data_IF_408163400774
#
_entry.id   IF_408163400774
#
_cell.length_a   1.000
_cell.length_b   1.000
_cell.length_c   1.000
_cell.angle_alpha   90.00
_cell.angle_beta   90.00
_cell.angle_gamma   90.00
#
_symmetry.space_group_name_H-M   'P 1'
#
loop_
_entity.id
_entity.type
_entity.pdbx_description
1 polymer ?
#
# COMPACT_ATOMS: atom_id res chain seq x y z
N UNK A 1 -11.15 27.88 -21.55
CA UNK A 1 -11.39 27.02 -20.30
C UNK A 1 -11.23 25.29 -19.79
N UNK A 2 -10.28 25.15 -19.23
CA UNK A 2 -10.47 23.39 -18.70
C UNK A 2 -11.84 23.53 -18.66
N UNK A 3 -11.62 21.69 -19.19
CA UNK A 3 -12.85 21.15 -19.29
C UNK A 3 -13.29 20.58 -17.76
N UNK A 4 -14.62 20.77 -17.35
CA UNK A 4 -14.90 21.22 -15.69
C UNK A 4 -15.18 19.63 -15.29
N UNK A 5 -13.97 19.03 -14.48
CA UNK A 5 -14.27 18.01 -13.37
C UNK A 5 -15.66 17.03 -13.47
N UNK A 6 -15.84 16.24 -13.57
CA UNK A 6 -16.88 15.29 -13.03
C UNK A 6 -16.00 13.85 -12.80
N UNK A 7 -17.20 13.22 -11.99
CA UNK A 7 -16.80 12.14 -11.11
C UNK A 7 -16.47 10.89 -12.74
N UNK A 8 -17.36 11.16 -13.94
CA UNK A 8 -17.69 10.15 -14.99
C UNK A 8 -16.72 11.18 -16.74
N UNK A 9 -15.87 12.09 -16.10
CA UNK A 9 -15.32 13.02 -17.09
C UNK A 9 -13.90 12.04 -17.59
N UNK A 10 -13.66 11.12 -16.89
CA UNK A 10 -12.44 9.99 -17.43
C UNK A 10 -13.45 8.97 -18.43
N UNK A 11 -14.61 8.96 -18.76
CA UNK A 11 -14.87 8.25 -19.59
C UNK A 11 -14.72 8.60 -21.08
N UNK A 12 -15.10 9.93 -21.48
CA UNK A 12 -14.25 10.49 -22.54
C UNK A 12 -12.74 10.15 -22.71
N UNK A 13 -11.82 10.07 -21.94
CA UNK A 13 -10.36 10.11 -22.10
C UNK A 13 -9.96 8.35 -22.23
N UNK A 14 -9.04 8.36 -23.28
CA UNK A 14 -8.00 6.88 -23.56
C UNK A 14 -8.05 6.16 -22.23
N UNK A 15 -8.44 4.64 -22.57
CA UNK A 15 -8.07 3.62 -20.75
C UNK A 15 -7.56 2.57 -21.28
N UNK A 16 -6.75 2.47 -20.67
CA UNK A 16 -5.65 0.92 -20.54
C UNK A 16 -6.35 0.19 -19.50
N UNK A 17 -6.63 -1.40 -19.65
CA UNK A 17 -6.33 -2.16 -18.62
C UNK A 17 -8.13 -2.37 -18.29
N UNK A 18 -9.06 -1.31 -18.46
CA UNK A 18 -10.27 -1.74 -18.36
C UNK A 18 -11.05 -3.18 -19.01
N UNK A 19 -11.58 -3.60 -18.38
CA UNK A 19 -12.15 -5.37 -18.93
C UNK A 19 -13.18 -4.91 -20.01
N UNK A 20 -13.51 -5.80 -20.90
CA UNK A 20 -14.80 -5.92 -21.40
C UNK A 20 -15.68 -6.43 -21.30
N UNK A 21 -16.90 -5.94 -20.46
CA UNK A 21 -17.84 -7.05 -19.93
C UNK A 21 -18.88 -6.52 -21.27
N UNK A 22 -19.69 -8.01 -21.20
CA UNK A 22 -20.31 -8.85 -22.42
C UNK A 22 -21.50 -7.87 -22.54
N UNK A 23 -22.15 -7.43 -21.45
CA UNK A 23 -23.27 -6.93 -21.24
C UNK A 23 -23.31 -5.27 -20.71
N UNK A 24 -23.42 -4.70 -21.29
CA UNK A 24 -23.21 -2.84 -21.11
C UNK A 24 -24.07 -2.29 -20.05
N UNK A 25 -25.44 -2.93 -20.41
CA UNK A 25 -26.86 -3.03 -19.30
C UNK A 25 -26.82 -3.41 -18.06
N UNK A 26 -25.79 -4.67 -17.81
CA UNK A 26 -25.86 -4.86 -16.69
C UNK A 26 -24.89 -4.00 -16.22
N UNK A 27 -23.69 -3.73 -16.40
CA UNK A 27 -22.61 -2.80 -16.09
C UNK A 27 -23.18 -1.55 -15.56
N UNK A 28 -23.89 -0.88 -16.36
CA UNK A 28 -24.53 0.89 -15.92
C UNK A 28 -25.52 -0.19 -14.77
N UNK A 29 -26.12 -0.66 -14.66
CA UNK A 29 -27.06 -1.13 -13.47
C UNK A 29 -26.41 -2.00 -12.51
N UNK A 30 -25.16 -2.35 -12.69
CA UNK A 30 -24.50 -2.48 -11.28
C UNK A 30 -23.71 -1.19 -10.79
N UNK A 31 -22.99 -0.76 -11.14
CA UNK A 31 -22.84 0.91 -11.22
C UNK A 31 -23.98 2.08 -10.60
N UNK A 32 -24.96 2.22 -11.14
CA UNK A 32 -25.86 2.56 -10.58
C UNK A 32 -26.84 2.13 -9.57
N UNK A 33 -26.51 0.73 -9.21
CA UNK A 33 -26.74 0.13 -7.51
C UNK A 33 -25.19 0.63 -6.81
N UNK A 34 -24.05 0.22 -6.92
CA UNK A 34 -23.24 0.86 -6.17
C UNK A 34 -23.17 2.22 -5.88
N UNK A 35 -23.87 3.28 -6.45
CA UNK A 35 -24.08 4.78 -6.05
C UNK A 35 -24.47 4.85 -5.33
N UNK A 36 -25.66 4.03 -5.07
CA UNK A 36 -26.90 3.61 -4.09
C UNK A 36 -26.51 3.48 -2.13
N UNK A 37 -24.99 2.86 -2.55
CA UNK A 37 -24.57 2.39 -1.22
C UNK A 37 -24.06 3.29 -0.70
N UNK A 38 -23.95 3.03 0.54
CA UNK A 38 -22.66 3.75 1.81
C UNK A 38 -21.53 4.06 1.49
N UNK A 39 -20.75 5.01 1.50
CA UNK A 39 -19.41 5.47 1.38
C UNK A 39 -18.42 3.92 1.82
N UNK A 40 -17.52 3.75 2.12
CA UNK A 40 -16.53 3.12 2.83
C UNK A 40 -15.97 3.52 3.51
N UNK A 41 -15.34 4.89 3.22
CA UNK A 41 -14.37 5.62 4.25
C UNK A 41 -15.58 6.98 4.21
N UNK A 42 -15.33 8.15 4.91
CA UNK A 42 -15.94 9.36 4.96
C UNK A 42 -14.46 10.37 4.96
N UNK A 43 -15.23 11.39 4.41
CA UNK A 43 -13.97 12.07 3.96
C UNK A 43 -12.53 13.06 4.90
N UNK A 44 -13.78 13.13 5.54
CA UNK A 44 -12.86 13.61 6.80
C UNK A 44 -11.94 12.62 7.17
N UNK A 45 -11.88 11.48 7.25
CA UNK A 45 -10.69 10.42 7.40
C UNK A 45 -9.51 10.31 6.20
N UNK A 46 -9.97 11.24 4.96
CA UNK A 46 -9.48 10.98 3.96
C UNK A 46 -8.50 12.23 4.37
N UNK A 47 -8.62 13.66 4.65
CA UNK A 47 -8.26 14.58 5.06
C UNK A 47 -7.66 14.42 6.53
N UNK A 48 -7.64 13.59 7.43
CA UNK A 48 -6.95 13.12 8.38
C UNK A 48 -5.62 12.39 8.36
N UNK A 49 -6.02 11.72 7.17
CA UNK A 49 -4.30 10.81 6.41
C UNK A 49 -3.96 11.88 5.74
N UNK A 50 -4.29 12.63 4.73
CA UNK A 50 -3.63 13.88 3.83
C UNK A 50 -2.94 14.32 4.75
N UNK A 51 -3.18 15.31 5.75
CA UNK A 51 -2.36 16.15 7.15
C UNK A 51 -1.42 14.90 7.51
N UNK A 52 -1.60 13.52 7.78
CA UNK A 52 -0.66 12.59 8.80
C UNK A 52 0.32 12.58 6.97
N UNK A 53 0.31 12.26 5.79
CA UNK A 53 1.06 12.26 4.87
C UNK A 53 1.99 14.05 4.78
N UNK A 54 1.00 14.78 4.91
CA UNK A 54 1.93 15.49 5.38
C UNK A 54 3.06 16.12 6.03
N UNK A 55 2.98 15.52 7.28
CA UNK A 55 3.99 15.27 7.83
C UNK A 55 5.00 14.44 7.18
N UNK A 56 4.99 13.35 6.81
CA UNK A 56 5.92 12.80 6.06
C UNK A 56 6.94 13.23 5.06
N UNK A 57 5.80 14.23 4.37
CA UNK A 57 6.65 14.73 3.29
C UNK A 57 7.43 16.13 3.82
N UNK A 58 7.51 16.31 5.19
CA UNK A 58 8.00 17.50 5.73
C UNK A 58 9.14 16.39 7.07
N UNK A 59 9.18 15.37 6.95
CA UNK A 59 10.22 14.81 7.04
C UNK A 59 10.27 14.31 9.07
N UNK A 60 8.68 14.31 9.11
CA UNK A 60 8.47 14.32 10.89
C UNK A 60 7.48 12.78 10.66
N UNK A 61 7.32 11.91 9.76
CA UNK A 61 6.55 10.81 10.26
C UNK A 61 7.32 10.03 9.02
N UNK A 62 6.77 8.69 9.24
CA UNK A 62 7.23 7.31 8.05
C UNK A 62 6.11 6.91 7.22
N UNK A 63 6.11 6.70 6.01
CA UNK A 63 5.18 5.87 5.50
C UNK A 63 4.68 4.47 5.82
N UNK A 64 4.29 3.71 6.36
CA UNK A 64 4.58 2.02 6.11
C UNK A 64 3.00 1.87 5.70
N UNK A 65 2.87 1.13 4.19
CA UNK A 65 2.51 0.92 2.79
C UNK A 65 2.00 -0.69 3.09
N UNK A 66 1.19 -1.45 3.71
CA UNK A 66 1.19 -2.98 2.78
C UNK A 66 0.04 -3.51 2.98
N UNK A 67 0.35 -4.89 2.20
CA UNK A 67 -1.03 -5.78 2.50
C UNK A 67 -1.05 -6.73 1.07
N UNK A 68 -2.36 -7.48 0.91
CA UNK A 68 -2.29 -8.58 0.10
C UNK A 68 -1.69 -7.38 -1.33
N UNK A 69 -1.15 -8.59 -2.81
CA UNK A 69 -1.27 -8.26 -3.74
C UNK A 69 -2.59 -8.14 -4.47
N UNK A 70 -3.41 -8.96 -4.52
CA UNK A 70 -4.65 -8.99 -5.04
C UNK A 70 -5.40 -9.43 -3.75
N UNK A 71 -6.88 -8.60 -2.94
CA UNK A 71 -7.51 -9.70 -2.32
C UNK A 71 -8.48 -10.93 -3.21
N UNK A 72 -8.92 -11.72 -2.11
CA UNK A 72 -9.39 -12.97 -3.05
C UNK A 72 -10.97 -13.31 -2.40
N UNK A 73 -12.30 -13.50 -3.16
CA UNK A 73 -13.11 -13.56 -2.49
C UNK A 73 -13.18 -15.19 -1.34
N UNK A 74 -12.49 -15.77 -1.97
CA UNK A 74 -12.30 -17.15 -1.48
C UNK A 74 -11.39 -17.09 0.14
N UNK A 75 -10.39 -15.98 0.03
CA UNK A 75 -9.40 -15.80 1.50
C UNK A 75 -10.57 -14.96 2.36
N UNK A 76 -11.49 -14.41 1.95
CA UNK A 76 -12.28 -13.97 3.17
C UNK A 76 -12.59 -14.68 4.23
N UNK A 77 -11.80 -14.07 5.56
CA UNK A 77 -11.83 -14.63 6.91
C UNK A 77 -11.14 -13.56 8.15
N UNK A 78 -12.43 -13.86 9.18
CA UNK A 78 -11.80 -13.05 10.45
C UNK A 78 -10.34 -13.31 10.57
N UNK A 79 -9.94 -14.02 10.49
CA UNK A 79 -8.52 -14.74 11.15
C UNK A 79 -7.22 -14.00 9.93
N UNK A 80 -7.54 -14.47 8.79
CA UNK A 80 -6.68 -13.61 7.23
C UNK A 80 -6.69 -12.11 7.88
N UNK A 81 -8.22 -11.62 8.37
CA UNK A 81 -7.66 -10.08 8.24
C UNK A 81 -6.68 -9.93 9.55
N UNK A 82 -7.16 -10.81 10.62
CA UNK A 82 -6.51 -10.26 12.00
C UNK A 82 -4.89 -10.53 11.80
N UNK A 83 -4.56 -11.66 10.77
CA UNK A 83 -3.71 -11.65 11.26
C UNK A 83 -2.65 -11.21 10.65
N UNK A 84 -3.15 -10.27 9.18
CA UNK A 84 -2.32 -9.20 8.39
C UNK A 84 -2.81 -8.02 9.27
N UNK A 85 -3.57 -7.74 10.03
CA UNK A 85 -3.45 -6.70 10.70
C UNK A 85 -2.34 -6.63 11.97
N UNK A 86 -2.10 -8.11 12.50
CA UNK A 86 -1.46 -8.20 13.86
C UNK A 86 0.09 -8.30 13.06
N UNK A 87 0.53 -8.62 12.20
CA UNK A 87 2.09 -8.58 11.42
C UNK A 87 2.23 -7.07 10.85
N UNK A 88 1.12 -6.56 10.28
CA UNK A 88 1.25 -4.87 9.95
C UNK A 88 1.55 -4.35 11.54
N UNK A 89 0.98 -4.14 12.69
CA UNK A 89 1.34 -3.38 13.42
C UNK A 89 2.67 -3.78 14.41
N UNK A 90 3.06 -5.26 14.49
CA UNK A 90 4.37 -5.32 14.74
C UNK A 90 5.76 -4.58 13.93
N UNK A 91 5.11 -4.51 12.21
CA UNK A 91 6.18 -3.86 11.58
C UNK A 91 5.91 -2.32 11.86
N UNK A 92 4.69 -1.81 12.10
CA UNK A 92 4.81 -0.52 12.73
C UNK A 92 5.78 -0.30 14.23
N UNK A 93 5.57 -0.95 15.00
CA UNK A 93 5.84 -0.75 16.19
C UNK A 93 7.68 -1.22 16.19
N UNK A 94 7.92 -1.93 15.20
CA UNK A 94 9.33 -1.93 15.53
C UNK A 94 9.94 -1.20 14.89
N UNK A 95 9.12 -0.04 13.58
CA UNK A 95 9.58 1.69 12.83
C UNK A 95 9.60 2.62 13.95
N UNK A 96 7.97 2.27 14.55
CA UNK A 96 7.96 3.83 15.72
C UNK A 96 9.06 3.54 16.76
N UNK A 97 9.45 2.72 16.95
CA UNK A 97 10.41 2.55 18.59
C UNK A 97 11.68 2.90 17.82
N UNK A 98 12.55 1.92 16.98
CA UNK A 98 13.59 1.92 16.67
C UNK A 98 14.14 2.90 15.68
N UNK A 99 12.93 3.78 15.36
CA UNK A 99 13.57 5.03 14.20
C UNK A 99 13.36 6.16 15.15
N UNK A 100 12.51 6.16 16.29
CA UNK A 100 11.87 7.23 17.26
C UNK A 100 10.87 7.95 16.24
N UNK A 101 10.14 7.58 15.32
CA UNK A 101 9.36 9.05 14.97
C UNK A 101 7.84 7.83 14.51
N UNK A 102 7.32 8.87 14.71
CA UNK A 102 5.50 8.26 13.99
C UNK A 102 5.41 7.42 12.29
N UNK A 103 4.84 6.63 12.75
CA UNK A 103 4.50 5.73 11.63
C UNK A 103 3.07 6.10 11.09
N UNK A 104 2.88 6.47 9.71
CA UNK A 104 1.20 6.62 9.34
C UNK A 104 1.11 4.96 8.65
N UNK A 105 -0.33 4.53 8.92
CA UNK A 105 -0.27 3.08 9.00
C UNK A 105 -1.36 3.11 7.36
N UNK A 106 -0.93 2.47 6.49
CA UNK A 106 -1.89 2.42 5.35
C UNK A 106 -2.06 1.16 4.65
N UNK A 107 -2.83 0.49 5.17
CA UNK A 107 -3.26 -0.76 4.51
C UNK A 107 -3.23 -0.98 3.18
N UNK A 108 -3.22 -2.21 2.03
CA UNK A 108 -3.61 -2.80 1.16
C UNK A 108 -4.43 -3.70 1.56
N UNK A 109 -6.31 -3.03 1.72
CA UNK A 109 -7.25 -4.00 2.40
C UNK A 109 -8.62 -3.27 1.92
N UNK A 110 -9.51 -4.12 1.65
CA UNK A 110 -10.64 -3.48 2.12
C UNK A 110 -11.28 -2.62 0.30
N UNK A 111 -10.84 -3.33 -0.43
CA UNK A 111 -10.68 -2.79 -1.99
C UNK A 111 -9.99 -3.11 -3.11
N UNK A 112 -8.56 -3.73 -2.42
CA UNK A 112 -7.41 -4.65 -3.65
C UNK A 112 -7.66 -5.39 -4.14
N UNK A 113 -9.18 -5.35 -5.25
CA UNK A 113 -9.43 -6.34 -5.79
C UNK A 113 -9.24 -7.21 -7.48
N UNK A 114 -8.54 -5.33 -8.21
CA UNK A 114 -8.17 -5.12 -9.27
C UNK A 114 -6.91 -5.67 -9.51
N UNK A 115 -6.39 -6.18 -10.64
CA UNK A 115 -5.14 -6.21 -10.95
C UNK A 115 -4.70 -6.12 -12.61
N UNK A 116 -3.92 -5.21 -12.86
CA UNK A 116 -3.12 -5.25 -14.03
C UNK A 116 -2.47 -5.93 -14.72
N UNK A 117 -2.61 -6.28 -16.09
CA UNK A 117 -2.28 -7.36 -16.56
C UNK A 117 -0.95 -6.93 -17.24
N UNK A 118 -0.11 -7.57 -17.75
CA UNK A 118 0.63 -7.29 -18.85
C UNK A 118 0.58 -8.35 -20.25
N UNK A 119 -0.34 -9.27 -20.55
CA UNK A 119 -1.15 -9.48 -21.60
C UNK A 119 -2.89 -9.94 -21.29
N UNK A 120 -3.61 -9.39 -21.97
CA UNK A 120 -5.39 -9.75 -22.17
C UNK A 120 -5.53 -10.94 -21.95
N UNK A 121 -4.46 -12.05 -22.32
CA UNK A 121 -5.11 -13.43 -22.61
C UNK A 121 -3.76 -14.14 -21.97
N UNK A 122 -4.28 -15.60 -21.25
CA UNK A 122 -3.45 -16.45 -20.67
C UNK A 122 -3.62 -18.09 -21.27
N UNK A 123 -1.94 -18.18 -22.05
CA UNK A 123 -2.26 -19.54 -22.24
C UNK A 123 -2.02 -21.00 -21.75
N UNK A 124 -2.56 -21.93 -21.23
CA UNK A 124 -2.25 -22.94 -20.23
C UNK A 124 -3.09 -24.19 -21.71
N UNK A 125 -2.14 -25.36 -21.58
CA UNK A 125 -2.49 -26.37 -22.19
C UNK A 125 -3.24 -26.50 -23.63
N UNK A 126 -2.63 -25.48 -24.34
CA UNK A 126 -3.52 -25.09 -25.70
C UNK A 126 -4.58 -24.32 -25.66
N UNK A 127 -4.95 -24.25 -24.74
CA UNK A 127 -6.31 -23.15 -24.62
C UNK A 127 -6.04 -21.62 -24.44
N UNK A 128 -6.60 -20.91 -25.17
CA UNK A 128 -5.98 -19.57 -24.73
C UNK A 128 -7.74 -18.53 -24.28
N UNK A 129 -7.65 -18.69 -22.94
CA UNK A 129 -8.55 -17.29 -22.02
C UNK A 129 -8.42 -16.20 -22.00
N UNK A 130 -9.24 -15.53 -21.81
CA UNK A 130 -9.00 -13.91 -20.68
C UNK A 130 -8.12 -13.97 -19.21
N UNK A 131 -7.42 -13.37 -19.45
CA UNK A 131 -6.16 -13.47 -18.11
C UNK A 131 -7.20 -12.66 -16.74
N UNK A 132 -6.84 -13.65 -15.84
CA UNK A 132 -7.61 -13.11 -14.52
C UNK A 132 -7.23 -11.98 -14.26
N UNK A 133 -7.90 -11.00 -13.94
CA UNK A 133 -7.92 -9.74 -13.53
C UNK A 133 -8.54 -9.11 -12.33
N UNK A 134 -8.00 -10.39 -11.58
CA UNK A 134 -8.51 -9.88 -10.18
C UNK A 134 -10.38 -10.00 -10.04
N UNK A 135 -10.66 -10.70 -8.67
CA UNK A 135 -11.84 -10.89 -8.46
C UNK A 135 -13.42 -10.41 -8.38
N UNK A 136 -12.79 -8.92 -8.41
CA UNK A 136 -14.08 -7.46 -8.55
C UNK A 136 -14.18 -7.96 -10.51
N UNK A 137 -13.54 -8.85 -11.23
CA UNK A 137 -13.58 -8.72 -12.45
C UNK A 137 -14.38 -9.89 -12.90
N UNK A 138 -13.26 -11.23 -12.65
CA UNK A 138 -13.60 -12.26 -13.06
C UNK A 138 -12.91 -13.08 -12.12
N UNK A 139 -13.06 -14.60 -12.09
CA UNK A 139 -12.80 -16.18 -11.47
C UNK A 139 -10.87 -16.20 -12.01
N UNK A 140 -10.34 -16.56 -10.99
CA UNK A 140 -9.21 -17.55 -10.83
C UNK A 140 -8.74 -18.53 -11.83
N UNK A 141 -10.36 -19.00 -11.31
CA UNK A 141 -9.83 -20.79 -12.50
C UNK A 141 -9.46 -20.13 -13.69
N UNK A 142 -9.12 -21.46 -14.49
CA UNK A 142 -8.67 -21.41 -15.83
C UNK A 142 -9.98 -22.56 -16.59
N UNK A 143 -11.59 -21.56 -16.69
CA UNK A 143 -12.47 -22.30 -17.36
C UNK A 143 -13.11 -20.81 -18.14
N UNK A 144 -13.62 -21.03 -19.76
CA UNK A 144 -14.32 -20.45 -20.24
C UNK A 144 -15.20 -19.20 -19.36
N UNK A 145 -16.24 -19.46 -18.54
CA UNK A 145 -17.19 -19.22 -17.77
C UNK A 145 -16.53 -18.39 -16.64
N UNK A 146 -15.72 -18.90 -15.78
CA UNK A 146 -14.78 -18.45 -14.99
C UNK A 146 -13.71 -17.13 -15.33
N UNK A 147 -13.57 -16.95 -16.39
CA UNK A 147 -12.97 -15.80 -16.66
C UNK A 147 -13.50 -14.80 -17.67
N UNK A 148 -14.45 -15.37 -17.85
CA UNK A 148 -15.51 -14.36 -17.90
C UNK A 148 -15.92 -12.70 -17.12
N UNK A 149 -15.82 -11.74 -17.73
CA UNK A 149 -15.61 -10.75 -16.52
C UNK A 149 -17.33 -10.47 -16.62
N UNK A 150 -17.79 -10.33 -15.23
CA UNK A 150 -18.69 -10.36 -14.86
C UNK A 150 -19.57 -9.14 -13.94
N UNK A 151 -19.50 -7.99 -14.05
CA UNK A 151 -19.77 -6.65 -13.66
C UNK A 151 -20.29 -6.75 -11.86
N UNK A 152 -21.34 -8.07 -11.83
CA UNK A 152 -21.84 -8.04 -10.51
C UNK A 152 -20.93 -8.70 -9.49
N UNK A 153 -19.82 -8.85 -9.91
CA UNK A 153 -18.75 -9.37 -9.26
C UNK A 153 -18.29 -7.42 -8.11
N UNK A 154 -18.55 -6.78 -8.97
CA UNK A 154 -18.08 -5.36 -8.00
C UNK A 154 -19.51 -4.95 -6.80
N UNK A 155 -20.33 -5.72 -6.61
CA UNK A 155 -21.14 -5.42 -6.11
C UNK A 155 -20.60 -6.25 -4.13
N UNK A 156 -20.11 -7.57 -4.96
CA UNK A 156 -19.33 -8.58 -3.82
C UNK A 156 -18.34 -7.78 -3.37
N UNK A 157 -17.37 -7.51 -4.48
CA UNK A 157 -15.90 -6.47 -4.05
C UNK A 157 -16.47 -5.24 -2.59
N UNK A 158 -17.45 -4.51 -3.23
CA UNK A 158 -17.97 -3.47 -2.03
C UNK A 158 -18.54 -3.90 -0.79
N UNK A 159 -19.11 -5.39 -0.63
CA UNK A 159 -19.42 -6.31 0.61
C UNK A 159 -18.44 -6.22 1.34
N UNK A 160 -17.70 -7.39 0.99
CA UNK A 160 -16.34 -8.01 1.14
C UNK A 160 -15.81 -6.40 2.07
N UNK A 161 -15.43 -5.16 1.30
CA UNK A 161 -14.67 -4.42 1.91
C UNK A 161 -15.12 -3.86 2.91
N UNK A 162 -16.30 -3.49 2.68
CA UNK A 162 -17.40 -3.23 3.97
C UNK A 162 -16.96 -4.08 5.42
N UNK A 163 -16.82 -5.57 4.99
CA UNK A 163 -17.13 -6.14 5.94
C UNK A 163 -15.73 -6.18 6.43
N UNK A 164 -14.58 -6.47 6.00
CA UNK A 164 -13.13 -5.89 6.18
C UNK A 164 -12.62 -4.83 6.80
N UNK A 165 -13.29 -3.41 6.52
CA UNK A 165 -13.09 -2.41 6.97
C UNK A 165 -13.39 -2.10 8.47
N UNK A 166 -14.89 -2.50 8.37
CA UNK A 166 -15.81 -2.99 10.14
C UNK A 166 -15.08 -3.65 10.94
N UNK A 167 -14.37 -4.56 10.68
CA UNK A 167 -13.52 -5.10 11.28
C UNK A 167 -12.16 -4.81 12.00
N UNK A 168 -11.48 -4.17 10.56
CA UNK A 168 -10.22 -3.14 10.91
C UNK A 168 -10.73 -2.24 11.81
N UNK A 169 -11.34 -1.63 11.59
CA UNK A 169 -11.96 -0.18 12.55
C UNK A 169 -11.93 -0.71 14.09
N UNK A 170 -12.78 -1.88 14.16
CA UNK A 170 -13.20 -2.23 15.76
C UNK A 170 -11.42 -2.90 16.23
N UNK A 171 -10.74 -3.80 15.53
CA UNK A 171 -9.32 -3.54 15.57
C UNK A 171 -8.82 -2.90 16.32
N UNK A 172 -8.61 -1.82 15.30
CA UNK A 172 -7.81 -0.65 15.05
C UNK A 172 -8.55 0.70 17.00
N UNK A 173 -9.87 -0.18 16.91
CA UNK A 173 -10.30 1.23 18.21
C UNK A 173 -10.68 0.68 19.23
N UNK A 174 -11.14 -1.03 18.96
CA UNK A 174 -11.59 -1.73 20.38
C UNK A 174 -10.38 -2.06 21.28
N UNK A 175 -8.87 -2.21 21.16
CA UNK A 175 -8.10 -2.37 22.15
C UNK A 175 -7.41 -3.32 21.60
N UNK A 176 -7.55 -3.98 20.46
CA UNK A 176 -6.82 -5.17 19.73
C UNK A 176 -5.54 -4.23 19.04
N UNK A 177 -5.25 -2.75 18.82
CA UNK A 177 -4.33 -2.11 19.22
C UNK A 177 -3.47 -1.42 19.93
N UNK A 178 -3.99 -2.13 20.96
CA UNK A 178 -2.98 -1.48 22.44
C UNK A 178 -1.62 -1.45 22.61
N UNK A 179 -0.80 -0.77 22.82
CA UNK A 179 0.31 -0.91 22.83
C UNK A 179 0.99 -2.08 23.85
N UNK A 180 0.59 -2.13 25.15
CA UNK A 180 0.25 -2.99 25.86
C UNK A 180 0.38 -4.66 25.78
N UNK A 181 -0.53 -4.37 24.60
CA UNK A 181 -0.64 -5.87 24.18
C UNK A 181 0.20 -6.31 23.67
N UNK A 182 1.64 -5.61 22.53
CA UNK A 182 2.31 -5.78 21.59
C UNK A 182 3.47 -7.07 21.93
N UNK A 183 3.33 -7.35 23.38
CA UNK A 183 4.24 -8.64 23.54
C UNK A 183 3.23 -9.61 23.39
N UNK A 184 1.68 -9.58 23.40
CA UNK A 184 1.05 -11.13 23.42
C UNK A 184 1.16 -10.98 21.87
N UNK A 185 1.30 -10.46 20.84
CA UNK A 185 1.45 -10.12 19.34
C UNK A 185 2.83 -10.12 18.81
N UNK A 186 3.91 -10.72 19.18
CA UNK A 186 5.05 -10.83 19.36
C UNK A 186 5.85 -12.25 19.47
N UNK A 187 5.01 -13.04 20.16
CA UNK A 187 5.38 -13.88 20.59
C UNK A 187 5.28 -15.34 19.68
N UNK A 188 3.70 -15.04 18.76
CA UNK A 188 3.37 -16.15 18.16
C UNK A 188 3.92 -16.37 17.17
N UNK A 189 4.35 -15.78 16.15
CA UNK A 189 4.89 -16.84 14.87
C UNK A 189 6.96 -16.67 14.87
N UNK A 190 7.00 -15.84 15.88
CA UNK A 190 8.47 -15.78 15.94
C UNK A 190 9.13 -16.57 17.27
N UNK A 191 8.97 -17.13 17.50
CA UNK A 191 9.51 -18.65 18.56
C UNK A 191 10.39 -19.56 18.00
N UNK A 192 10.04 -19.56 16.44
CA UNK A 192 10.63 -21.05 15.91
C UNK A 192 11.88 -20.09 15.45
N UNK A 193 11.66 -18.66 15.21
CA UNK A 193 12.90 -18.46 13.99
C UNK A 193 14.12 -17.99 14.45
N UNK A 194 15.21 -17.80 13.66
CA UNK A 194 16.18 -17.59 14.02
C UNK A 194 16.80 -15.89 14.25
N UNK A 195 15.62 -15.16 14.47
CA UNK A 195 15.74 -13.36 14.80
C UNK A 195 15.16 -13.69 16.12
N UNK A 196 14.71 -14.63 16.15
CA UNK A 196 13.60 -14.68 17.91
C UNK A 196 14.24 -13.49 18.82
N UNK A 197 15.54 -13.85 19.16
CA UNK A 197 16.42 -13.03 19.42
C UNK A 197 16.11 -11.27 20.08
N UNK A 198 16.65 -10.90 18.87
CA UNK A 198 16.54 -9.64 18.15
C UNK A 198 14.64 -9.02 18.39
N UNK A 199 14.22 -9.41 18.26
CA UNK A 199 12.80 -9.77 18.74
C UNK A 199 12.00 -9.37 20.16
N UNK A 200 12.56 -10.38 20.79
CA UNK A 200 12.33 -10.59 21.76
C UNK A 200 13.60 -9.26 23.06
N UNK A 201 14.47 -8.90 22.47
CA UNK A 201 15.15 -7.88 23.12
C UNK A 201 14.40 -6.69 22.55
N UNK A 202 13.63 -6.33 21.49
CA UNK A 202 12.93 -5.34 20.84
C UNK A 202 11.82 -5.04 22.10
N UNK A 203 11.27 -6.28 22.34
CA UNK A 203 9.94 -6.35 22.93
C UNK A 203 10.24 -5.76 24.12
N UNK A 204 11.11 -6.39 24.99
CA UNK A 204 11.60 -5.78 26.25
C UNK A 204 12.42 -4.30 26.72
N UNK A 205 12.49 -4.06 25.73
CA UNK A 205 12.69 -2.40 25.51
C UNK A 205 11.29 -1.52 25.18
N UNK A 206 10.58 -1.86 24.62
CA UNK A 206 9.33 -1.74 24.75
C UNK A 206 8.39 -1.50 26.11
N UNK A 207 8.21 -2.59 25.93
CA UNK A 207 7.92 -3.30 27.61
C UNK A 207 8.60 -1.92 28.45
N UNK A 208 9.84 -1.87 29.12
CA UNK A 208 10.71 -1.32 29.71
C UNK A 208 10.17 0.21 29.96
N UNK A 209 10.31 0.88 28.12
CA UNK A 209 9.99 2.30 28.40
C UNK A 209 8.27 1.90 28.51
N UNK A 210 7.61 1.44 28.68
CA UNK A 210 6.15 1.66 29.11
C UNK A 210 6.10 1.65 30.25
N UNK A 211 6.70 0.70 31.01
CA UNK A 211 6.98 0.48 32.56
C UNK A 211 7.26 1.89 32.88
N UNK A 212 8.28 2.49 32.32
CA UNK A 212 9.34 3.65 32.50
C UNK A 212 7.79 4.82 32.27
N UNK A 213 6.82 5.19 31.27
CA UNK A 213 5.97 6.20 31.35
C UNK A 213 4.91 5.92 32.54
N UNK A 214 4.71 4.50 32.71
CA UNK A 214 3.90 4.50 33.52
C UNK A 214 4.30 4.75 35.21
N UNK A 215 5.73 4.84 35.10
CA UNK A 215 5.99 5.17 36.49
C UNK A 215 6.39 6.54 36.81
N UNK A 216 6.26 7.45 35.50
CA UNK A 216 6.00 8.81 35.40
C UNK A 216 4.81 9.29 35.51
N UNK A 217 4.03 8.58 36.09
CA UNK A 217 2.59 8.46 36.00
C UNK A 217 1.43 8.75 35.25
N UNK A 218 2.09 8.35 33.57
CA UNK A 218 1.10 8.13 32.55
C UNK A 218 0.20 6.96 33.05
N UNK A 219 -1.05 7.15 33.06
CA UNK A 219 -1.78 5.69 32.61
C UNK A 219 -1.98 5.44 31.35
N UNK A 220 -1.57 4.03 31.20
CA UNK A 220 -1.43 3.86 29.85
C UNK A 220 -2.99 3.44 29.18
N UNK A 221 -4.08 2.92 30.28
CA UNK A 221 -5.40 2.88 30.24
C UNK A 221 -6.35 4.12 29.93
N UNK A 222 -5.49 5.40 30.19
CA UNK A 222 -6.79 6.68 30.20
C UNK A 222 -5.86 7.60 29.25
N UNK A 223 -5.03 7.08 28.67
CA UNK A 223 -4.64 7.79 27.51
C UNK A 223 -4.69 7.16 26.23
N UNK A 224 -5.77 7.34 25.40
CA UNK A 224 -6.29 6.72 24.25
C UNK A 224 -5.62 6.34 22.69
N UNK A 225 -4.58 7.58 23.22
CA UNK A 225 -2.91 7.25 21.62
C UNK A 225 -1.99 5.75 22.20
N UNK A 226 -2.53 5.70 23.09
CA UNK A 226 -1.88 4.37 23.26
C UNK A 226 -2.67 3.05 23.53
N UNK A 227 -4.00 3.07 23.41
CA UNK A 227 -5.08 2.38 23.45
C UNK A 227 -5.43 1.76 21.87
N UNK A 228 -5.49 3.17 21.28
CA UNK A 228 -6.33 3.10 19.66
C UNK A 228 -4.80 3.45 18.78
N UNK A 229 -5.36 3.07 17.57
CA UNK A 229 -4.32 3.48 16.89
C UNK A 229 -5.02 3.96 15.25
N UNK A 230 -4.77 4.54 14.80
CA UNK A 230 -5.46 5.60 12.77
C UNK A 230 -4.41 4.38 12.03
N UNK A 231 -5.62 3.39 11.69
CA UNK A 231 -5.15 2.86 10.35
C UNK A 231 -5.93 2.88 9.40
N UNK A 232 -5.30 3.69 7.77
CA UNK A 232 -5.84 3.87 6.71
C UNK A 232 -6.07 2.75 5.64
N UNK A 233 -7.45 2.61 4.83
CA UNK A 233 -6.84 1.88 3.82
C UNK A 233 -6.51 2.48 2.15
N UNK A 234 -6.10 1.11 1.06
CA UNK A 234 -5.75 1.87 0.05
C UNK A 234 -5.63 0.67 -0.84
N UNK A 235 -6.12 1.18 -2.18
CA UNK A 235 -5.96 0.29 -3.52
C UNK A 235 -5.34 1.23 -4.70
N UNK A 236 -5.35 0.63 -5.81
CA UNK A 236 -5.03 0.75 -7.07
C UNK A 236 -6.92 0.86 -7.69
N UNK A 237 -6.50 2.53 -8.02
CA UNK A 237 -7.88 3.09 -8.88
C UNK A 237 -7.80 2.54 -9.87
N UNK A 238 -7.67 1.28 -10.19
CA UNK A 238 -8.13 0.32 -11.48
C UNK A 238 -9.18 0.20 -12.76
N UNK A 239 -10.69 0.15 -11.40
CA UNK A 239 -11.72 -0.21 -12.57
C UNK A 239 -12.52 1.17 -12.14
N UNK A 240 -12.52 2.08 -12.81
CA UNK A 240 -12.60 3.38 -12.82
C UNK A 240 -14.36 3.50 -12.69
N UNK A 241 -15.22 2.37 -13.19
CA UNK A 241 -16.75 2.49 -12.96
C UNK A 241 -17.35 2.22 -11.46
N UNK A 242 -16.13 1.41 -10.37
CA UNK A 242 -16.32 1.12 -9.22
C UNK A 242 -16.55 2.47 -8.35
N UNK A 243 -14.78 2.95 -9.16
CA UNK A 243 -14.47 4.20 -8.28
C UNK A 243 -15.48 5.58 -8.40
N UNK A 244 -15.85 5.43 -9.67
CA UNK A 244 -17.04 6.48 -9.96
C UNK A 244 -18.19 6.31 -9.15
N UNK A 245 -18.92 4.89 -9.02
CA UNK A 245 -19.82 5.02 -8.24
C UNK A 245 -19.82 4.68 -6.43
N UNK A 246 -18.07 4.51 -6.04
CA UNK A 246 -17.96 4.93 -5.15
C UNK A 246 -17.24 6.73 -4.80
N UNK A 247 -17.57 7.52 -5.61
CA UNK A 247 -17.21 8.84 -5.36
C UNK A 247 -18.24 9.88 -4.92
N UNK A 248 -18.28 10.58 -3.88
CA UNK A 248 -19.20 11.18 -3.23
C UNK A 248 -19.08 12.29 -2.70
N UNK A 249 -19.89 13.35 -2.82
CA UNK A 249 -19.64 14.88 -2.31
C UNK A 249 -19.28 14.85 -0.70
N UNK A 250 -18.13 15.35 -0.62
CA UNK A 250 -18.13 15.75 1.38
C UNK A 250 -19.34 16.73 1.67
N UNK A 251 -20.48 16.51 2.34
CA UNK A 251 -21.13 17.51 2.95
C UNK A 251 -20.56 19.01 3.90
N UNK A 252 -19.18 18.95 4.12
CA UNK A 252 -18.67 19.78 4.77
C UNK A 252 -18.10 20.54 3.76
N UNK A 253 -17.50 20.29 2.83
CA UNK A 253 -16.94 21.53 1.47
C UNK A 253 -16.97 21.36 0.56
N UNK A 254 -18.29 20.42 -0.05
CA UNK A 254 -18.71 20.58 -1.64
C UNK A 254 -17.55 19.63 -2.36
N UNK A 255 -16.40 19.33 -1.74
CA UNK A 255 -15.39 18.60 -2.56
C UNK A 255 -15.78 17.24 -2.86
N UNK A 256 -15.16 16.48 -3.75
CA UNK A 256 -15.57 15.32 -4.42
C UNK A 256 -14.14 14.15 -3.50
N UNK A 257 -14.39 13.08 -3.24
CA UNK A 257 -13.68 12.24 -2.66
C UNK A 257 -14.37 10.97 -2.91
N UNK A 258 -12.94 10.00 -3.42
CA UNK A 258 -13.32 8.79 -3.84
C UNK A 258 -13.30 7.29 -2.52
N UNK A 259 -14.42 7.07 -2.05
CA UNK A 259 -15.05 7.07 -0.54
C UNK A 259 -15.13 5.21 -0.84
N UNK A 260 -14.20 4.48 -2.06
CA UNK A 260 -14.06 3.28 -1.97
C UNK A 260 -12.40 2.93 -0.89
N UNK A 261 -11.83 3.82 -0.71
CA UNK A 261 -10.65 3.83 0.12
C UNK A 261 -9.82 5.51 0.79
N UNK A 262 -8.81 4.91 1.72
CA UNK A 262 -8.80 6.34 2.41
C UNK A 262 -7.60 7.67 1.05
N UNK A 263 -7.00 6.77 0.94
CA UNK A 263 -5.35 6.60 -0.33
C UNK A 263 -6.03 5.60 -1.57
N UNK A 264 -5.91 6.21 -2.90
CA UNK A 264 -5.76 5.53 -3.95
C UNK A 264 -4.37 5.68 -4.64
N UNK A 265 -4.70 4.51 -5.66
CA UNK A 265 -2.98 4.77 -6.46
C UNK A 265 -2.98 4.68 -7.82
N UNK A 266 -2.63 5.12 -8.82
CA UNK A 266 -2.49 4.85 -10.06
C UNK A 266 -0.96 4.06 -10.33
N UNK A 267 -1.45 3.05 -11.22
CA UNK A 267 -0.61 1.90 -11.51
C UNK A 267 0.52 2.52 -12.76
N UNK A 268 1.28 1.82 -12.86
CA UNK A 268 2.73 2.04 -13.55
C UNK A 268 2.38 2.03 -15.23
N UNK A 269 1.24 1.32 -15.32
CA UNK A 269 1.01 0.97 -16.55
C UNK A 269 -0.74 1.85 -16.84
N UNK A 270 -1.62 2.98 -15.86
CA UNK A 270 -2.02 3.30 -16.26
C UNK A 270 -2.17 4.73 -15.64
N UNK A 271 -0.88 5.32 -16.03
CA UNK A 271 0.04 6.75 -15.16
C UNK A 271 0.37 7.74 -16.45
N UNK A 272 -0.94 7.26 -17.83
CA UNK A 272 -0.61 8.25 -19.30
C UNK A 272 -1.24 9.42 -18.92
N UNK A 273 -0.67 10.14 -19.26
CA UNK A 273 -0.98 12.09 -18.53
C UNK A 273 -2.46 12.52 -19.26
N UNK A 274 -2.75 12.18 -20.16
CA UNK A 274 -4.11 12.14 -21.34
C UNK A 274 -4.89 11.15 -20.98
N UNK A 275 -4.72 9.99 -19.82
CA UNK A 275 -5.85 9.07 -19.82
C UNK A 275 -6.49 8.89 -18.43
N UNK A 276 -7.48 8.18 -18.67
CA UNK A 276 -9.03 8.21 -18.13
C UNK A 276 -8.59 8.26 -16.49
N UNK A 277 -7.61 7.51 -16.11
CA UNK A 277 -6.56 7.36 -14.66
C UNK A 277 -6.44 8.91 -13.73
N UNK A 278 -5.57 9.25 -15.01
CA UNK A 278 -5.12 10.71 -14.51
C UNK A 278 -5.60 11.46 -14.28
N UNK A 279 -7.61 11.52 -15.26
CA UNK A 279 -8.26 12.14 -14.98
C UNK A 279 -9.31 12.51 -13.60
N UNK A 280 -9.24 11.15 -13.87
CA UNK A 280 -9.59 10.65 -12.49
C UNK A 280 -9.70 10.81 -11.54
N UNK A 281 -8.02 10.64 -11.21
CA UNK A 281 -7.32 11.23 -9.72
C UNK A 281 -7.30 12.75 -9.60
N UNK A 282 -7.61 13.39 -11.13
CA UNK A 282 -6.92 14.96 -10.65
C UNK A 282 -8.06 15.48 -10.15
N UNK A 283 -9.38 15.44 -9.88
CA UNK A 283 -10.53 15.84 -8.95
C UNK A 283 -11.19 15.54 -8.07
N UNK A 284 -10.43 14.13 -7.68
CA UNK A 284 -11.22 13.97 -5.99
C UNK A 284 -9.69 14.36 -5.38
N UNK A 285 -10.11 14.47 -4.04
CA UNK A 285 -9.29 15.38 -2.99
C UNK A 285 -8.70 14.38 -1.79
N UNK A 286 -9.01 13.13 -2.27
CA UNK A 286 -7.91 12.09 -1.17
C UNK A 286 -6.26 12.10 -1.53
N UNK A 287 -5.45 12.14 -0.69
CA UNK A 287 -4.03 11.86 -0.88
C UNK A 287 -4.10 10.37 -2.04
N UNK A 288 -3.38 10.85 -2.79
CA UNK A 288 -3.21 10.06 -4.03
C UNK A 288 -1.58 9.31 -4.35
N UNK A 289 -1.41 8.33 -4.44
CA UNK A 289 -0.28 7.53 -4.72
C UNK A 289 -0.21 7.34 -6.21
N UNK A 290 1.23 7.47 -7.22
CA UNK A 290 1.87 7.38 -8.36
C UNK A 290 2.95 6.59 -8.37
N UNK A 291 2.96 5.35 -8.83
CA UNK A 291 3.96 4.50 -9.12
C UNK A 291 4.71 4.92 -10.08
N UNK A 292 5.89 4.90 -9.98
CA UNK A 292 7.04 5.18 -10.93
C UNK A 292 8.24 4.12 -11.19
N UNK A 293 7.88 3.55 -12.27
CA UNK A 293 9.16 2.53 -13.08
C UNK A 293 9.90 3.09 -13.75
N UNK A 294 11.09 2.06 -14.23
CA UNK A 294 12.23 3.00 -14.54
C UNK A 294 11.85 3.55 -16.40
N UNK A 295 10.81 3.31 -16.60
CA UNK A 295 10.10 4.28 -17.72
C UNK A 295 10.06 5.46 -17.86
N UNK A 296 9.62 5.95 -16.43
CA UNK A 296 9.25 7.38 -16.11
C UNK A 296 10.71 8.52 -16.39
N UNK A 297 10.31 8.96 -17.26
CA UNK A 297 11.22 9.83 -17.43
C UNK A 297 10.93 11.32 -16.17
N UNK A 298 11.41 12.32 -16.37
CA UNK A 298 11.68 13.45 -15.34
C UNK A 298 10.34 13.73 -15.53
N UNK A 299 10.93 14.85 -17.22
CA UNK A 299 9.91 16.07 -17.47
C UNK A 299 8.33 15.23 -17.71
N UNK A 300 8.04 13.81 -17.72
CA UNK A 300 6.92 13.67 -17.07
C UNK A 300 6.38 13.16 -16.34
N UNK A 301 7.21 12.95 -14.91
CA UNK A 301 7.04 12.91 -13.54
C UNK A 301 6.44 14.38 -13.67
N UNK A 302 7.01 15.43 -13.32
CA UNK A 302 6.73 16.68 -13.53
C UNK A 302 5.12 17.19 -14.10
N UNK A 303 5.27 17.07 -15.68
CA UNK A 303 3.75 17.17 -16.26
C UNK A 303 3.17 16.71 -15.17
N UNK A 304 2.71 14.98 -14.35
CA UNK A 304 2.01 13.99 -14.00
C UNK A 304 1.78 14.94 -12.65
N UNK A 305 3.02 14.89 -11.74
CA UNK A 305 2.55 16.13 -10.42
C UNK A 305 1.90 17.61 -10.59
N UNK A 306 2.47 17.91 -11.95
CA UNK A 306 1.16 19.58 -11.69
C UNK A 306 -0.08 19.10 -11.89
N UNK A 307 -0.79 18.53 -12.41
CA UNK A 307 -1.76 17.50 -12.92
C UNK A 307 -2.24 17.13 -11.78
N UNK A 308 -1.97 16.35 -10.79
CA UNK A 308 -2.48 15.83 -9.96
C UNK A 308 -2.32 16.72 -8.30
N UNK A 309 -1.04 17.13 -8.09
CA UNK A 309 -0.90 18.30 -7.22
C UNK A 309 -0.88 20.07 -7.66
N UNK A 310 -1.96 20.19 -8.45
CA UNK A 310 -1.39 21.24 -8.71
C UNK A 310 -0.94 23.00 -7.61
N UNK A 311 -1.36 22.42 -6.52
CA UNK A 311 -1.45 23.12 -5.62
C UNK A 311 -0.18 23.52 -4.74
N UNK A 312 0.50 22.45 -5.02
CA UNK A 312 1.91 21.70 -4.33
C UNK A 312 0.91 21.10 -2.97
N UNK A 313 0.45 20.92 -2.51
CA UNK A 313 -0.30 20.78 -1.29
C UNK A 313 0.80 19.54 -0.50
N UNK A 314 1.26 19.68 0.36
CA UNK A 314 2.31 18.64 0.93
C UNK A 314 0.77 17.44 1.70
N UNK A 315 1.25 16.47 1.43
CA UNK A 315 0.62 14.88 1.59
C UNK A 315 -0.64 14.67 0.48
N UNK A 316 -0.35 15.20 -0.21
CA UNK A 316 -1.44 15.05 -1.36
C UNK A 316 -0.91 13.91 -2.39
N UNK A 317 0.62 14.02 -3.01
CA UNK A 317 0.99 12.90 -4.03
C UNK A 317 1.94 12.51 -2.99
N UNK A 318 1.97 10.99 -3.51
CA UNK A 318 3.11 9.99 -2.90
C UNK A 318 3.58 9.65 -4.27
N UNK A 319 4.74 9.54 -4.69
CA UNK A 319 5.47 9.18 -5.65
C UNK A 319 6.11 7.49 -5.53
N UNK A 320 5.57 6.25 -5.33
CA UNK A 320 5.71 5.00 -5.03
C UNK A 320 7.03 4.74 -6.03
N UNK A 321 8.51 4.38 -6.06
CA UNK A 321 9.32 4.37 -6.84
C UNK A 321 9.35 2.76 -6.66
N UNK A 322 8.96 2.35 -8.08
CA UNK A 322 10.04 1.02 -8.41
C UNK A 322 10.68 0.74 -9.40
N UNK A 323 11.76 0.67 -9.25
CA UNK A 323 13.04 0.31 -10.23
C UNK A 323 13.59 -0.74 -10.09
N UNK A 324 13.36 -1.59 -9.19
CA UNK A 324 14.36 -2.94 -9.00
C UNK A 324 15.66 -2.69 -8.64
N UNK A 325 16.56 -3.54 -8.00
CA UNK A 325 17.95 -3.33 -7.17
C UNK A 325 18.77 -2.73 -7.52
N UNK A 326 18.79 -3.55 -9.29
CA UNK A 326 19.48 -2.89 -10.22
C UNK A 326 19.80 -1.88 -10.72
N UNK A 327 18.83 -1.10 -10.79
CA UNK A 327 18.33 0.04 -11.54
C UNK A 327 17.57 1.47 -10.81
N UNK A 328 17.30 1.20 -9.78
CA UNK A 328 17.09 2.30 -8.12
C UNK A 328 18.30 3.33 -8.63
N UNK A 329 19.34 2.95 -8.52
CA UNK A 329 20.62 3.68 -8.25
C UNK A 329 21.14 4.52 -9.33
N UNK A 330 20.53 4.19 -11.06
CA UNK A 330 20.35 4.59 -12.22
C UNK A 330 19.09 5.43 -12.51
N UNK A 331 18.02 5.53 -12.31
CA UNK A 331 17.17 5.97 -12.82
C UNK A 331 16.39 7.16 -11.21
N UNK A 332 16.41 6.58 -9.95
CA UNK A 332 15.78 7.68 -8.93
C UNK A 332 16.13 8.94 -8.73
N UNK A 333 17.98 9.08 -9.18
CA UNK A 333 18.17 10.36 -8.84
C UNK A 333 17.84 11.67 -9.73
N UNK A 334 17.72 11.27 -10.97
CA UNK A 334 17.40 12.41 -12.07
C UNK A 334 15.79 12.69 -11.92
N UNK A 335 15.03 11.66 -11.08
CA UNK A 335 13.53 12.06 -10.74
C UNK A 335 13.46 13.32 -9.92
N UNK A 336 14.25 12.27 -8.41
CA UNK A 336 14.67 13.39 -7.03
C UNK A 336 14.99 14.71 -7.13
N UNK A 337 16.30 15.09 -8.42
CA UNK A 337 16.39 16.19 -8.76
C UNK A 337 15.62 16.85 -9.22
N UNK A 338 14.93 16.08 -10.20
CA UNK A 338 14.09 17.35 -11.14
C UNK A 338 13.00 17.79 -10.36
N UNK A 339 12.18 16.64 -9.20
CA UNK A 339 11.34 17.28 -8.16
C UNK A 339 11.93 18.37 -7.51
N UNK A 340 12.93 18.16 -6.73
CA UNK A 340 13.48 19.33 -6.02
C UNK A 340 13.91 20.77 -6.72
N UNK A 341 14.25 20.49 -7.65
CA UNK A 341 14.73 21.60 -8.70
C UNK A 341 13.90 22.53 -8.69
N UNK A 342 12.48 21.57 -9.29
CA UNK A 342 11.01 22.81 -9.48
C UNK A 342 10.32 23.07 -7.96
N UNK A 343 10.90 22.70 -6.83
CA UNK A 343 10.23 23.03 -5.61
C UNK A 343 8.52 22.38 -5.25
N UNK A 344 8.32 21.14 -5.94
CA UNK A 344 7.53 20.01 -6.20
C UNK A 344 7.79 19.13 -4.36
N UNK A 345 6.50 19.56 -3.84
CA UNK A 345 5.99 18.60 -2.57
C UNK A 345 5.60 17.63 -2.61
N UNK A 346 6.46 16.12 -2.67
CA UNK A 346 5.83 14.74 -2.55
C UNK A 346 6.41 14.00 -1.36
N UNK A 347 5.82 13.06 -1.39
CA UNK A 347 6.07 11.73 -0.42
C UNK A 347 6.79 10.98 -0.82
N UNK A 348 7.91 10.66 -1.24
CA UNK A 348 8.74 9.80 -1.93
C UNK A 348 9.00 8.33 -0.85
N UNK A 349 7.80 7.06 -1.65
CA UNK A 349 8.18 5.68 -1.02
C UNK A 349 8.52 4.51 -2.06
N UNK A 350 9.34 3.99 -1.36
CA UNK A 350 9.93 2.82 -1.83
C UNK A 350 9.11 1.55 -2.04
N UNK A 351 8.53 1.23 -3.51
CA UNK A 351 8.34 0.04 -3.73
C UNK A 351 9.11 -1.21 -3.98
N UNK A 352 10.13 -1.62 -2.98
CA UNK A 352 10.76 -2.89 -3.89
C UNK A 352 10.75 -4.28 -4.04
N UNK A 353 9.19 -4.43 -4.36
CA UNK A 353 8.30 -5.95 -4.88
C UNK A 353 8.75 -5.83 -6.50
N UNK A 354 7.43 -5.00 -6.71
CA UNK A 354 7.30 -5.05 -8.38
C UNK A 354 8.42 -5.16 -9.21
N UNK A 355 9.67 -4.57 -9.01
CA UNK A 355 10.94 -4.30 -9.71
C UNK A 355 11.51 -5.52 -9.74
N UNK A 356 11.40 -6.70 -8.37
CA UNK A 356 12.60 -7.18 -8.75
C UNK A 356 11.58 -9.00 -8.62
N UNK A 357 10.68 -9.07 -9.44
CA UNK A 357 9.90 -10.17 -9.94
C UNK A 357 10.70 -11.30 -10.99
N UNK A 358 11.16 -12.10 -10.34
CA UNK A 358 11.55 -13.18 -11.43
C UNK A 358 10.88 -14.50 -11.77
N UNK A 359 11.26 -15.27 -12.41
CA UNK A 359 10.61 -16.66 -12.74
C UNK A 359 11.47 -17.56 -12.37
N UNK A 360 11.62 -18.69 -11.57
CA UNK A 360 12.10 -19.70 -10.92
C UNK A 360 12.63 -20.67 -11.92
N UNK A 361 12.88 -21.64 -11.22
CA UNK A 361 13.35 -22.76 -12.39
C UNK A 361 12.78 -23.30 -12.39
N UNK A 362 11.68 -23.91 -11.01
CA UNK A 362 10.08 -24.56 -11.10
C UNK A 362 9.05 -23.89 -11.72
N UNK A 363 9.45 -22.46 -12.22
CA UNK A 363 8.44 -22.07 -13.20
C UNK A 363 7.38 -20.96 -12.26
N UNK A 364 7.19 -21.14 -10.90
CA UNK A 364 7.08 -19.83 -10.01
C UNK A 364 7.58 -18.69 -10.62
N UNK A 365 6.40 -17.52 -10.31
CA UNK A 365 7.13 -16.24 -10.07
C UNK A 365 7.77 -16.18 -8.55
N UNK A 366 8.53 -15.75 -8.29
CA UNK A 366 9.12 -15.38 -6.97
C UNK A 366 9.74 -13.95 -6.69
N UNK A 367 10.18 -13.70 -5.58
CA UNK A 367 10.83 -12.39 -5.40
C UNK A 367 12.02 -12.87 -4.43
N UNK A 368 13.46 -12.47 -4.70
CA UNK A 368 14.22 -13.14 -4.00
C UNK A 368 14.29 -11.86 -2.80
N UNK A 369 14.27 -12.29 -1.42
CA UNK A 369 14.39 -11.46 -0.51
C UNK A 369 15.28 -10.10 -0.22
N UNK A 370 16.62 -10.61 -1.23
CA UNK A 370 17.78 -9.84 -0.99
C UNK A 370 17.88 -8.96 -1.99
N UNK A 371 17.40 -8.99 -3.38
CA UNK A 371 16.84 -7.89 -4.07
C UNK A 371 15.67 -6.71 -3.54
N UNK A 372 15.14 -7.54 -2.68
CA UNK A 372 14.25 -6.55 -1.90
C UNK A 372 14.95 -5.84 -0.79
N UNK A 373 15.64 -6.42 -0.25
CA UNK A 373 16.56 -5.67 0.37
C UNK A 373 17.50 -4.37 0.08
N UNK A 374 18.33 -4.54 -1.33
CA UNK A 374 18.81 -4.07 -1.80
C UNK A 374 18.33 -2.85 -2.52
N UNK A 375 17.37 -3.02 -3.23
CA UNK A 375 16.31 -1.93 -3.41
C UNK A 375 15.80 -0.67 -2.64
N UNK A 376 15.68 -1.68 -1.11
CA UNK A 376 15.18 -0.58 -0.07
C UNK A 376 16.74 0.00 0.33
N UNK A 377 18.03 -0.27 0.38
CA UNK A 377 19.22 0.14 1.02
C UNK A 377 19.75 1.24 -0.66
N UNK A 378 19.37 0.96 -1.73
CA UNK A 378 19.55 1.81 -2.74
C UNK A 378 18.48 3.30 -2.89
N UNK A 379 17.45 3.21 -2.75
CA UNK A 379 16.50 3.98 -2.73
C UNK A 379 16.83 4.89 -1.06
N UNK A 380 17.19 4.50 0.02
CA UNK A 380 17.82 5.64 1.03
C UNK A 380 18.97 6.25 0.68
N UNK A 381 20.35 5.16 0.12
CA UNK A 381 21.15 5.89 -0.41
C UNK A 381 21.21 7.18 -1.42
N UNK A 382 19.98 6.97 -2.49
CA UNK A 382 20.15 8.15 -3.56
C UNK A 382 19.49 9.22 -2.84
N UNK A 383 18.19 9.11 -1.95
CA UNK A 383 17.61 9.98 -0.95
C UNK A 383 18.90 10.51 -0.41
N UNK A 384 19.47 9.98 0.35
CA UNK A 384 20.67 10.78 1.41
C UNK A 384 21.89 11.43 0.25
N UNK A 385 21.84 11.27 -1.03
CA UNK A 385 22.95 11.93 -1.79
C UNK A 385 22.38 12.92 -2.44
N UNK A 386 20.77 12.81 -2.58
CA UNK A 386 20.62 13.84 -3.34
C UNK A 386 19.49 15.02 -2.14
N UNK A 387 20.14 14.48 -0.80
CA UNK A 387 19.36 15.09 0.61
C UNK A 387 18.03 15.88 0.50
N UNK A 388 17.42 14.79 -0.31
CA UNK A 388 15.59 14.79 0.02
C UNK A 388 15.75 13.72 1.13
N UNK A 389 14.54 12.93 1.25
CA UNK A 389 13.64 12.14 2.57
C UNK A 389 12.82 10.67 2.03
N UNK A 390 13.46 9.65 2.39
CA UNK A 390 13.14 8.65 2.04
C UNK A 390 11.82 8.86 2.68
N UNK A 391 10.64 8.70 2.71
CA UNK A 391 9.35 8.73 3.38
C UNK A 391 8.71 7.69 3.79
N UNK A 392 8.92 6.67 3.03
CA UNK A 392 7.74 5.53 3.41
C UNK A 392 8.76 4.35 2.61
N UNK A 393 7.85 3.31 2.62
CA UNK A 393 7.89 2.00 1.86
C UNK A 393 6.38 1.10 1.51
N UNK A 394 6.62 0.62 0.59
CA UNK A 394 5.25 -0.01 -0.20
C UNK A 394 5.06 -1.28 -0.72
N UNK A 395 4.49 -2.20 0.69
CA UNK A 395 4.84 -3.71 0.53
C UNK A 395 3.85 -4.81 -0.06
N UNK A 396 4.02 -5.33 -0.40
CA UNK A 396 3.03 -6.63 -0.62
C UNK A 396 2.91 -7.85 0.45
N UNK A 397 2.67 -8.26 1.68
CA UNK A 397 2.79 -8.89 2.70
C UNK A 397 1.49 -9.58 3.20
N UNK A 398 1.89 -10.64 3.62
CA UNK A 398 0.72 -11.27 4.45
C UNK A 398 1.04 -12.23 5.86
N UNK A 399 0.02 -11.92 6.71
CA UNK A 399 0.52 -12.69 8.20
C UNK A 399 0.00 -13.98 7.77
N UNK A 400 -0.20 -14.69 6.96
CA UNK A 400 0.05 -16.01 6.73
C UNK A 400 1.59 -16.72 6.63
N UNK A 401 1.76 -17.75 7.06
CA UNK A 401 3.00 -18.45 6.98
C UNK A 401 3.04 -19.29 5.15
N UNK A 402 3.05 -18.27 4.28
CA UNK A 402 3.38 -18.82 2.61
C UNK A 402 5.20 -18.65 2.93
N UNK A 403 5.33 -19.77 1.61
CA UNK A 403 6.66 -19.66 0.79
C UNK A 403 6.85 -18.98 -0.57
N UNK A 404 6.42 -17.84 -0.74
CA UNK A 404 5.85 -16.94 -2.32
C UNK A 404 7.57 -16.13 -2.69
N UNK A 405 8.17 -15.80 -1.45
CA UNK A 405 9.33 -15.02 -1.53
C UNK A 405 10.51 -16.23 -1.20
N UNK A 406 11.44 -16.23 -2.38
CA UNK A 406 13.44 -16.67 -2.20
C UNK A 406 13.88 -15.90 -0.90
N UNK A 407 14.39 -16.92 -0.22
CA UNK A 407 15.65 -16.22 0.72
C UNK A 407 14.98 -15.94 2.12
N UNK A 408 15.50 -15.10 3.13
CA UNK A 408 15.03 -14.71 4.37
C UNK A 408 15.70 -15.33 5.33
N UNK A 409 15.15 -14.97 6.38
CA UNK A 409 15.59 -15.82 7.45
C UNK A 409 16.00 -17.87 7.17
N UNK A 410 15.05 -18.17 6.99
CA UNK A 410 14.86 -19.56 6.91
C UNK A 410 15.32 -20.11 5.39
N UNK A 411 15.79 -19.25 4.44
CA UNK A 411 16.04 -19.69 3.08
C UNK A 411 15.47 -20.26 2.40
N UNK A 412 14.39 -19.79 2.72
CA UNK A 412 12.98 -20.56 1.43
C UNK A 412 13.99 -20.48 0.21
N UNK A 413 14.22 -21.50 -0.33
CA UNK A 413 14.76 -22.00 -1.67
C UNK A 413 13.24 -22.28 -3.21
N UNK A 414 13.61 -22.31 -4.20
CA UNK A 414 13.21 -23.15 -4.73
C UNK A 414 12.02 -24.08 -5.44
N UNK A 415 12.25 -24.69 -4.33
CA UNK A 415 11.53 -26.49 -4.35
C UNK A 415 10.60 -25.95 -3.17
N UNK A 416 10.78 -25.24 -1.88
CA UNK A 416 9.80 -25.17 -0.91
C UNK A 416 8.95 -23.82 -1.42
N UNK A 417 8.63 -23.32 -2.85
CA UNK A 417 7.85 -22.40 -3.15
C UNK A 417 6.75 -23.09 -3.50
N UNK A 418 6.61 -24.21 -4.03
CA UNK A 418 5.29 -24.69 -3.73
C UNK A 418 4.35 -25.72 -2.52
N UNK A 419 5.15 -25.82 -1.30
CA UNK A 419 4.92 -25.86 -0.11
C UNK A 419 3.53 -25.43 -0.09
N UNK A 420 3.30 -24.14 0.02
CA UNK A 420 2.24 -22.76 0.36
C UNK A 420 2.54 -21.49 0.23
N UNK A 421 2.77 -21.71 -1.77
CA UNK A 421 2.34 -20.72 -2.37
C UNK A 421 1.13 -20.40 -2.72
N UNK A 422 0.65 -19.25 -2.33
CA UNK A 422 -1.08 -19.32 -2.23
C UNK A 422 -1.46 -18.00 -3.10
N UNK A 423 -0.82 -17.22 -2.97
CA UNK A 423 -1.00 -16.08 -4.11
C UNK A 423 -1.43 -16.57 -5.15
N UNK A 424 -2.92 -16.12 -5.67
CA UNK A 424 -3.13 -15.85 -7.07
C UNK A 424 -2.54 -15.31 -7.85
N UNK A 425 -1.56 -14.08 -7.68
CA UNK A 425 -1.39 -13.13 -8.00
C UNK A 425 0.53 -12.86 -8.23
N UNK A 426 1.00 -11.54 -7.50
CA UNK A 426 2.13 -11.91 -6.97
C UNK A 426 2.87 -12.25 -6.03
N UNK A 427 4.21 -12.38 -5.70
CA UNK A 427 4.55 -13.25 -4.48
C UNK A 427 4.66 -12.46 -3.37
N UNK A 428 4.08 -12.58 -1.90
CA UNK A 428 3.93 -11.59 -1.24
C UNK A 428 5.42 -12.22 -0.09
N UNK A 429 5.85 -11.25 1.09
CA UNK A 429 6.82 -11.71 2.00
C UNK A 429 5.55 -11.96 2.99
N UNK A 430 6.55 -13.20 3.78
CA UNK A 430 5.48 -13.33 4.78
C UNK A 430 5.81 -12.60 6.36
N UNK A 431 5.59 -13.02 6.93
CA UNK A 431 5.81 -12.58 8.71
C UNK A 431 6.77 -12.13 8.67
N UNK A 432 7.55 -13.30 8.65
CA UNK A 432 9.39 -12.89 8.80
C UNK A 432 9.69 -12.38 8.27
N UNK A 433 9.67 -12.15 6.88
CA UNK A 433 10.51 -11.26 5.87
C UNK A 433 10.16 -10.05 6.23
N UNK A 434 8.53 -9.53 6.55
CA UNK A 434 8.03 -8.58 6.56
C UNK A 434 8.58 -7.97 7.44
N UNK A 435 8.99 -8.93 8.31
CA UNK A 435 9.51 -7.91 9.95
C UNK A 435 11.00 -7.98 9.79
N UNK A 436 12.10 -8.57 9.02
CA UNK A 436 12.85 -8.33 9.18
C UNK A 436 13.17 -7.48 7.73
N UNK A 437 12.62 -6.94 7.35
CA UNK A 437 12.60 -5.64 6.06
C UNK A 437 12.46 -4.46 7.44
N UNK A 438 11.55 -4.77 8.17
CA UNK A 438 10.90 -3.68 9.47
C UNK A 438 12.47 -3.24 10.26
N UNK A 439 13.35 -4.14 10.76
CA UNK A 439 14.55 -3.95 11.06
C UNK A 439 15.41 -3.36 10.62
N UNK A 440 15.48 -3.59 8.87
CA UNK A 440 16.46 -3.08 8.14
C UNK A 440 15.51 -1.70 8.02
N UNK A 441 14.70 -1.11 7.50
CA UNK A 441 14.18 0.01 7.39
C UNK A 441 14.61 1.05 9.02
N UNK A 442 14.23 0.56 10.25
CA UNK A 442 14.71 1.06 11.71
C UNK A 442 16.16 1.24 11.49
N UNK A 443 16.81 0.88 11.15
CA UNK A 443 18.29 1.18 11.06
C UNK A 443 18.73 2.18 10.07
N UNK A 444 18.19 1.98 9.18
CA UNK A 444 18.50 3.43 7.96
C UNK A 444 17.78 4.28 8.43
N UNK A 445 16.26 4.36 8.67
CA UNK A 445 15.95 5.43 9.50
C UNK A 445 16.78 6.08 10.36
N UNK A 446 17.17 5.53 11.40
CA UNK A 446 17.85 5.83 12.90
C UNK A 446 19.47 6.35 11.77
N UNK A 447 19.71 6.00 11.39
CA UNK A 447 21.01 6.29 10.74
C UNK A 447 20.90 7.90 10.10
N UNK A 448 20.04 8.15 9.02
CA UNK A 448 19.33 9.27 8.26
C UNK A 448 19.11 9.99 9.41
N UNK A 449 18.19 10.05 10.81
CA UNK A 449 18.04 11.02 11.79
C UNK A 449 19.21 11.45 12.39
N UNK A 450 20.05 10.33 12.65
CA UNK A 450 21.38 10.67 13.45
C UNK A 450 22.46 11.35 12.61
N UNK A 451 22.07 11.27 10.86
CA UNK A 451 22.78 12.56 10.44
C UNK A 451 22.21 13.82 10.12
N UNK A 452 21.01 13.79 10.82
CA UNK A 452 20.42 15.53 10.74
C UNK A 452 19.49 15.39 12.11
N UNK A 453 19.76 15.97 13.17
CA UNK A 453 19.34 15.72 14.68
C UNK A 453 17.90 16.62 14.19
N UNK A 454 16.75 16.36 14.78
CA UNK A 454 15.75 17.22 15.16
C UNK A 454 16.24 18.37 15.54
N UNK A 455 14.99 19.07 15.10
CA UNK A 455 16.10 20.75 15.86
C UNK A 455 15.41 20.11 17.28
N UNK A 456 16.81 20.73 18.35
CA UNK A 456 16.31 20.81 19.72
C UNK A 456 14.95 21.43 19.82
N UNK A 457 14.21 20.43 20.93
CA UNK A 457 13.28 21.13 21.77
C UNK A 457 13.69 21.86 22.60
N UNK A 458 13.34 23.34 22.12
CA UNK A 458 13.68 24.66 22.61
C UNK A 458 12.78 24.21 23.67
N UNK A 459 13.44 24.68 24.92
CA UNK A 459 12.88 24.16 26.59
C UNK A 459 13.18 23.30 27.25
N UNK A 460 14.72 23.64 27.76
CA UNK A 460 15.18 23.07 29.00
C UNK A 460 16.09 24.20 29.56
#
# INVERSE_FOLDING_TARGET
MPERWTPDSWRKKPIQQAPVYPDRQVLADTEKQLATFPPLVFAGEARNLKKALAKVANRQAFLLQGGDCAESFAEHGANNIRDFFRMFLQMAVVLTYAAAMPVVKVGRIAGQFAKPRSSPTEKRDGKELPSYRGDIINDFAFTEDARRPDPRRQVEAYRQSAATLNLLRAFAQGGYANLASVRQWMLGFVKDSPQSRRYVELSDRISEALGFMQACGLDLESHPELRTTDFYTSHEALLLGFEEALTRIDSTTGDWYATSGHMIWIGDRTRQHDHAHIEYARGIKNPIGLKCGPSLKADDLLRLIDILNPDNEAGRLTLIGRFGAEKVGEHLPALVRAVKREGRVVLWSCDPMHGNTITSASGYKTRPFDLILKEVRGFFEVHQAEGSYAGGVHLEMTGQNVTECTGGARAISDAELNDRYHTVCDPRLNAEQAIDLAFLLAELLKKERSSKPLPAVAGL
#
